data_IF_010964897575
#
_entry.id   IF_010964897575
#
_cell.length_a   1.000
_cell.length_b   1.000
_cell.length_c   1.000
_cell.angle_alpha   90.00
_cell.angle_beta   90.00
_cell.angle_gamma   90.00
#
_symmetry.space_group_name_H-M   'P 1'
#
loop_
_entity.id
_entity.type
_entity.pdbx_description
1 polymer ?
#
# COMPACT_ATOMS: atom_id res chain seq x y z
N UNK A 1 5.44 1.34 11.75
CA UNK A 1 4.64 0.20 11.12
C UNK A 1 5.95 -1.25 10.08
N UNK A 2 7.20 -0.04 10.19
CA UNK A 2 8.16 -0.89 9.91
C UNK A 2 8.72 -2.33 10.44
N UNK A 3 8.88 -3.19 10.19
CA UNK A 3 9.09 -4.23 10.83
C UNK A 3 8.21 -4.91 11.70
N UNK A 4 7.39 -4.44 12.05
CA UNK A 4 5.84 -5.04 12.47
C UNK A 4 4.90 -6.53 11.30
N UNK A 5 4.60 -7.04 12.12
CA UNK A 5 3.86 -8.47 11.39
C UNK A 5 2.44 -8.12 10.93
N UNK A 6 2.00 -8.05 9.97
CA UNK A 6 0.51 -7.87 9.59
C UNK A 6 -0.36 -9.14 9.11
N UNK A 7 -1.24 -9.82 9.82
CA UNK A 7 -2.15 -11.11 9.64
C UNK A 7 -3.33 -10.41 8.81
N UNK A 8 -3.80 -11.53 7.95
CA UNK A 8 -4.71 -11.05 7.12
C UNK A 8 -5.66 -12.62 7.03
N UNK A 9 -6.19 -13.21 7.66
CA UNK A 9 -6.99 -14.86 7.53
C UNK A 9 -5.67 -15.33 7.77
N UNK A 10 -5.11 -16.64 6.72
CA UNK A 10 -4.48 -16.72 7.19
C UNK A 10 -2.76 -16.82 6.45
N UNK A 11 -2.99 -15.75 6.09
CA UNK A 11 -1.38 -15.42 5.40
C UNK A 11 -0.62 -14.10 6.55
N UNK A 12 0.20 -14.44 6.69
CA UNK A 12 1.29 -13.18 7.18
C UNK A 12 2.33 -12.75 6.59
N UNK A 13 2.65 -11.23 6.63
CA UNK A 13 3.27 -10.48 6.17
C UNK A 13 4.06 -9.62 7.13
N UNK A 14 5.08 -9.34 6.78
CA UNK A 14 6.55 -8.79 7.22
C UNK A 14 6.40 -7.20 6.81
N UNK A 15 6.03 -6.10 7.71
CA UNK A 15 5.49 -4.74 6.68
C UNK A 15 7.08 -4.09 6.65
N UNK A 16 7.18 -4.12 5.60
CA UNK A 16 8.88 -3.11 5.29
C UNK A 16 8.98 -1.50 4.93
N UNK A 17 8.63 -0.97 4.21
CA UNK A 17 8.64 0.62 4.82
C UNK A 17 8.15 1.43 3.80
N UNK A 18 7.16 2.20 4.04
CA UNK A 18 6.18 2.91 3.63
C UNK A 18 6.51 3.64 2.16
N UNK A 19 5.55 3.01 1.48
CA UNK A 19 5.29 2.87 0.01
C UNK A 19 5.86 4.76 -0.59
N UNK A 20 6.83 5.07 -1.06
CA UNK A 20 6.86 6.43 -2.26
C UNK A 20 5.69 6.07 -3.05
N UNK A 21 5.30 7.17 -3.37
CA UNK A 21 4.47 7.36 -5.11
C UNK A 21 4.82 7.94 -5.94
N UNK A 22 5.11 6.73 -7.37
CA UNK A 22 5.66 7.25 -8.42
C UNK A 22 4.12 8.66 -9.45
N UNK A 23 4.24 8.69 -10.48
CA UNK A 23 3.50 9.33 -11.27
C UNK A 23 2.40 8.62 -11.47
N UNK A 24 2.31 7.01 -11.67
CA UNK A 24 1.07 6.57 -12.11
C UNK A 24 0.06 6.65 -11.53
N UNK A 25 -0.03 6.41 -10.78
CA UNK A 25 -1.45 6.73 -9.89
C UNK A 25 -1.84 8.17 -10.18
N UNK A 26 -1.50 9.36 -11.03
CA UNK A 26 -2.52 10.13 -11.01
C UNK A 26 -2.27 10.13 -12.96
N UNK A 27 -3.10 8.81 -13.17
CA UNK A 27 -3.53 8.64 -14.55
C UNK A 27 -4.73 7.96 -14.25
N UNK A 28 -5.85 8.30 -14.85
CA UNK A 28 -6.84 7.63 -14.84
C UNK A 28 -7.11 6.49 -15.53
N UNK A 29 -7.58 5.22 -14.93
CA UNK A 29 -7.29 3.89 -15.37
C UNK A 29 -7.98 3.61 -16.19
N UNK A 30 -8.97 4.34 -16.72
CA UNK A 30 -10.02 3.94 -18.15
C UNK A 30 -9.79 5.21 -19.36
N UNK A 31 -8.91 6.25 -18.77
CA UNK A 31 -8.85 7.09 -20.20
C UNK A 31 -7.63 7.34 -20.35
N UNK A 32 -6.75 7.58 -19.59
CA UNK A 32 -5.46 8.03 -19.56
C UNK A 32 -5.20 9.39 -18.81
N UNK A 33 -6.04 10.22 -19.13
CA UNK A 33 -6.25 11.47 -18.47
C UNK A 33 -5.33 11.63 -17.13
N UNK A 34 -4.45 12.69 -17.40
CA UNK A 34 -3.63 12.78 -16.24
C UNK A 34 -4.05 13.75 -14.92
N UNK A 35 -3.83 13.56 -13.47
CA UNK A 35 -4.07 14.37 -12.42
C UNK A 35 -3.28 14.94 -11.39
N UNK A 36 -2.05 15.77 -11.88
CA UNK A 36 -0.69 15.85 -11.50
C UNK A 36 -0.81 16.10 -10.21
N UNK A 37 -2.20 16.99 -9.80
CA UNK A 37 -2.72 17.85 -8.69
C UNK A 37 -2.22 16.74 -7.42
N UNK A 38 -2.51 15.21 -7.42
CA UNK A 38 -2.47 14.30 -6.66
C UNK A 38 -1.46 14.26 -5.97
N UNK A 39 -0.18 14.04 -7.05
CA UNK A 39 1.54 13.80 -6.27
C UNK A 39 1.81 14.96 -5.87
N UNK A 40 1.65 16.28 -6.17
CA UNK A 40 1.99 17.21 -5.83
C UNK A 40 1.26 17.70 -4.03
N UNK A 41 -0.21 17.35 -3.68
CA UNK A 41 -0.71 17.40 -2.84
C UNK A 41 -0.01 15.84 -1.72
N UNK A 42 0.09 14.78 -2.36
CA UNK A 42 0.75 13.38 -1.46
C UNK A 42 2.35 14.66 -1.16
N UNK A 43 2.88 14.58 -1.82
CA UNK A 43 4.25 15.31 -1.85
C UNK A 43 4.46 16.67 -0.72
N UNK A 44 3.05 17.51 -0.49
CA UNK A 44 2.94 18.55 0.51
C UNK A 44 2.70 17.86 2.06
N UNK A 45 1.24 16.97 1.99
CA UNK A 45 0.44 16.39 3.40
C UNK A 45 1.12 15.43 3.20
N UNK A 46 1.73 13.96 2.65
CA UNK A 46 2.21 13.11 3.25
C UNK A 46 4.08 12.41 2.77
N UNK A 47 4.60 13.94 2.44
CA UNK A 47 5.97 13.68 1.88
C UNK A 47 6.49 12.51 1.04
N UNK A 48 5.02 12.42 -0.07
CA UNK A 48 4.89 11.57 -0.88
C UNK A 48 4.65 9.90 -0.62
N UNK A 49 4.27 9.52 0.69
CA UNK A 49 4.38 8.58 1.08
C UNK A 49 2.97 7.87 0.86
N UNK A 50 2.42 7.22 0.40
CA UNK A 50 0.72 6.43 0.71
C UNK A 50 0.82 5.32 0.87
N UNK A 51 0.20 4.31 1.78
CA UNK A 51 0.60 3.20 1.69
C UNK A 51 2.01 2.29 2.56
N UNK A 52 2.24 1.00 2.55
CA UNK A 52 3.13 0.30 3.03
C UNK A 52 3.42 -0.85 2.40
N UNK A 53 4.73 -1.71 1.95
CA UNK A 53 5.35 -2.49 1.15
C UNK A 53 5.41 -3.34 2.32
N UNK A 54 4.78 -4.75 1.47
CA UNK A 54 4.88 -5.50 2.50
C UNK A 54 5.01 -7.20 1.82
N UNK A 55 6.26 -8.29 2.58
CA UNK A 55 6.25 -9.36 2.20
C UNK A 55 6.01 -10.71 2.56
N UNK A 56 5.14 -11.65 2.12
CA UNK A 56 4.36 -12.84 2.34
C UNK A 56 5.30 -13.40 2.93
N UNK A 57 5.28 -14.12 4.27
CA UNK A 57 6.11 -15.25 4.92
C UNK A 57 6.23 -16.16 4.34
N UNK A 58 4.74 -16.71 4.07
CA UNK A 58 4.36 -18.11 3.03
C UNK A 58 3.50 -18.01 2.22
N UNK A 59 2.95 -18.57 1.67
CA UNK A 59 2.42 -18.75 0.38
C UNK A 59 0.46 -19.16 1.44
N UNK A 60 0.22 -18.43 0.97
CA UNK A 60 -1.45 -18.38 1.45
C UNK A 60 -2.42 -17.41 0.87
N UNK A 61 -4.12 -18.26 0.87
CA UNK A 61 -5.12 -17.68 0.24
C UNK A 61 -6.06 -16.93 1.40
N UNK A 62 -6.01 -15.36 0.67
CA UNK A 62 -6.85 -14.38 1.43
C UNK A 62 -8.47 -13.96 0.98
N UNK A 63 -9.26 -13.43 1.26
CA UNK A 63 -10.85 -13.44 1.08
C UNK A 63 -11.26 -12.25 1.84
N UNK A 64 -12.05 -11.67 0.79
CA UNK A 64 -12.71 -10.19 1.67
C UNK A 64 -13.48 -10.69 2.60
N UNK A 65 -13.46 -9.96 4.05
CA UNK A 65 -13.76 -10.43 5.09
C UNK A 65 -12.57 -11.01 5.85
N UNK A 66 -11.76 -11.48 5.63
CA UNK A 66 -10.74 -11.90 6.66
C UNK A 66 -10.72 -11.37 7.62
N UNK A 67 -9.97 -11.84 8.72
CA UNK A 67 -10.04 -10.96 10.28
C UNK A 67 -8.19 -10.25 9.85
N UNK A 68 -8.29 -9.04 9.83
CA UNK A 68 -7.15 -8.58 10.02
C UNK A 68 -6.17 -8.20 11.35
N UNK A 69 -5.40 -8.28 12.03
CA UNK A 69 -4.62 -7.56 12.93
C UNK A 69 -2.71 -7.02 12.63
N UNK A 70 -2.56 -6.57 13.29
CA UNK A 70 -1.07 -6.55 13.31
C UNK A 70 -0.49 -6.16 14.52
N UNK A 71 0.65 -6.61 14.58
CA UNK A 71 1.47 -6.95 15.81
C UNK A 71 2.93 -6.34 16.04
#
# INVERSE_FOLDING_TARGET
>A
WEGRELTVGQATFRLLHPCERCVIPTRDPDTAQKFPELLRWLTRERRMLFGMNARPLHAATIAVGDPVSVR
#
